data_IF_060887143052
#
_entry.id   IF_060887143052
#
_cell.length_a   1.000
_cell.length_b   1.000
_cell.length_c   1.000
_cell.angle_alpha   90.00
_cell.angle_beta   90.00
_cell.angle_gamma   90.00
#
_symmetry.space_group_name_H-M   'P 1'
#
loop_
_entity.id
_entity.type
_entity.pdbx_description
1 polymer ?
#
# COMPACT_ATOMS: atom_id res chain seq x y z
N UNK A 1 -4.88 11.92 34.96
CA UNK A 1 -3.56 12.80 35.44
C UNK A 1 -2.00 11.82 35.56
N UNK A 2 -1.20 12.27 34.51
CA UNK A 2 0.15 11.49 34.39
C UNK A 2 0.69 12.15 35.34
N UNK A 3 1.27 11.59 36.17
CA UNK A 3 2.68 11.79 36.97
C UNK A 3 3.77 12.12 36.52
N UNK A 4 4.73 12.64 37.27
CA UNK A 4 6.32 12.40 36.48
C UNK A 4 6.66 11.11 37.64
N UNK A 5 7.23 10.42 36.66
CA UNK A 5 8.33 8.79 37.23
C UNK A 5 9.43 9.58 37.99
N UNK A 6 9.87 10.80 38.01
CA UNK A 6 10.91 10.74 38.89
C UNK A 6 10.69 11.57 39.85
N UNK A 7 9.80 12.32 40.18
CA UNK A 7 9.43 13.47 41.34
C UNK A 7 7.63 12.91 41.99
N UNK A 8 7.09 12.02 41.09
CA UNK A 8 5.63 12.13 41.67
C UNK A 8 4.87 13.65 41.09
N UNK A 9 5.37 14.77 40.34
CA UNK A 9 4.92 15.81 40.07
C UNK A 9 4.17 15.92 39.14
N UNK A 10 2.41 16.14 39.30
CA UNK A 10 1.39 16.14 38.13
C UNK A 10 1.35 16.80 36.80
N UNK A 11 2.13 16.13 36.01
CA UNK A 11 2.22 17.12 34.67
C UNK A 11 1.01 17.42 33.64
N UNK A 12 0.81 18.80 33.36
CA UNK A 12 0.56 19.19 32.81
C UNK A 12 0.15 19.09 31.17
N UNK A 13 -1.27 18.64 30.29
CA UNK A 13 -1.53 17.85 29.01
C UNK A 13 -0.51 17.78 28.42
N UNK A 14 0.30 19.00 28.15
CA UNK A 14 1.21 19.11 27.22
C UNK A 14 2.52 19.21 27.27
N UNK A 15 3.37 19.22 28.78
CA UNK A 15 4.63 19.28 29.02
C UNK A 15 5.60 18.43 28.39
N UNK A 16 6.39 18.65 27.53
CA UNK A 16 7.89 17.90 27.45
C UNK A 16 8.52 17.72 28.73
N UNK A 17 8.92 18.53 29.14
CA UNK A 17 9.83 18.33 30.37
C UNK A 17 8.78 18.74 31.82
N UNK A 18 9.26 17.94 33.15
CA UNK A 18 8.83 18.17 34.16
C UNK A 18 8.98 20.08 34.47
N UNK A 19 8.03 20.50 35.03
CA UNK A 19 8.09 21.80 35.38
C UNK A 19 9.24 21.89 36.90
N UNK A 20 8.57 20.55 37.51
CA UNK A 20 9.58 20.56 38.70
C UNK A 20 11.09 20.00 38.93
N UNK A 21 11.28 18.66 38.08
CA UNK A 21 12.50 18.59 38.38
C UNK A 21 13.30 18.30 36.98
N UNK A 22 13.13 18.63 36.24
CA UNK A 22 13.79 19.20 34.11
C UNK A 22 13.67 17.39 33.86
N UNK A 23 13.28 16.64 33.72
CA UNK A 23 13.56 15.27 33.14
C UNK A 23 12.24 15.28 32.34
N UNK A 24 12.84 14.77 30.95
CA UNK A 24 12.40 14.51 30.45
C UNK A 24 11.02 13.35 30.29
N UNK A 25 9.81 14.52 29.81
CA UNK A 25 8.36 13.55 29.94
C UNK A 25 8.39 12.30 29.04
N UNK A 26 8.88 11.47 29.44
CA UNK A 26 8.20 10.37 28.10
C UNK A 26 7.35 9.67 28.03
N UNK A 27 6.29 10.70 26.85
CA UNK A 27 5.13 10.55 27.00
C UNK A 27 5.16 9.00 25.98
N UNK A 28 4.89 7.91 26.69
CA UNK A 28 4.27 7.12 25.66
C UNK A 28 3.28 7.70 24.12
N UNK A 29 3.39 7.43 23.51
CA UNK A 29 2.94 8.47 22.46
C UNK A 29 2.14 6.70 21.59
N UNK A 30 0.75 6.92 22.45
CA UNK A 30 0.07 6.03 22.12
C UNK A 30 0.33 6.01 20.37
N UNK A 31 0.40 5.02 19.76
CA UNK A 31 0.95 5.16 18.84
C UNK A 31 -0.61 5.33 17.60
N UNK A 32 -1.18 6.62 17.73
CA UNK A 32 -2.64 7.30 17.16
C UNK A 32 -2.13 7.78 15.56
N UNK A 33 -0.83 7.52 15.20
CA UNK A 33 -0.51 8.61 13.48
C UNK A 33 -0.04 7.39 13.08
N UNK A 34 0.80 6.49 13.15
CA UNK A 34 1.99 5.49 11.88
C UNK A 34 1.48 4.65 11.46
N UNK A 35 -0.26 4.33 11.46
CA UNK A 35 -0.19 3.05 11.11
C UNK A 35 -1.21 3.10 9.64
N UNK A 36 -1.64 3.88 9.35
CA UNK A 36 -2.39 4.12 7.85
C UNK A 36 -1.51 4.93 7.08
N UNK A 37 -1.32 4.62 5.81
CA UNK A 37 -0.70 5.61 4.95
C UNK A 37 -2.38 6.07 4.96
N UNK A 38 -1.27 7.59 4.37
CA UNK A 38 -2.91 8.81 4.52
C UNK A 38 -3.96 8.17 3.60
N UNK A 39 -4.87 7.99 3.89
CA UNK A 39 -6.14 7.22 3.39
C UNK A 39 -6.48 7.77 2.00
N UNK A 40 -6.04 9.18 1.58
CA UNK A 40 -5.63 9.16 0.20
C UNK A 40 -4.17 8.54 -0.70
N UNK A 41 -3.39 7.96 -0.06
CA UNK A 41 -2.24 7.36 -1.05
C UNK A 41 -3.30 5.74 -1.27
N UNK A 42 -3.95 5.23 -0.27
CA UNK A 42 -5.12 3.75 -0.54
C UNK A 42 -5.88 4.24 -1.22
N UNK A 43 -6.39 5.31 -1.43
CA UNK A 43 -7.44 5.83 -2.61
C UNK A 43 -6.97 6.07 -4.12
N UNK A 44 -5.79 6.79 -4.24
CA UNK A 44 -4.76 6.78 -4.96
C UNK A 44 -4.58 5.62 -5.91
N UNK A 45 -3.74 4.62 -5.02
CA UNK A 45 -3.81 3.71 -5.80
C UNK A 45 -4.75 3.27 -6.14
N UNK A 46 -5.95 2.71 -5.27
CA UNK A 46 -6.75 2.00 -5.52
C UNK A 46 -7.47 2.58 -6.60
N UNK A 47 -7.68 4.06 -7.32
CA UNK A 47 -8.41 4.90 -8.68
C UNK A 47 -7.22 4.41 -9.70
N UNK A 48 -6.30 4.47 -9.67
CA UNK A 48 -4.94 4.55 -10.88
C UNK A 48 -4.95 2.59 -10.78
N UNK A 49 -5.11 2.07 -10.11
CA UNK A 49 -5.57 0.12 -10.71
C UNK A 49 -6.69 0.29 -11.54
N UNK A 50 -7.98 0.51 -10.96
CA UNK A 50 -9.23 0.79 -11.60
C UNK A 50 -9.23 1.14 -12.87
N UNK A 51 -8.50 2.33 -12.99
CA UNK A 51 -8.23 3.16 -14.34
C UNK A 51 -7.38 1.92 -15.35
N UNK A 52 -6.55 1.11 -14.95
CA UNK A 52 -5.15 0.19 -15.31
C UNK A 52 -6.17 -0.80 -15.75
N UNK A 53 -7.47 -1.23 -14.47
CA UNK A 53 -7.97 -2.40 -15.18
C UNK A 53 -8.77 -2.39 -16.32
N UNK A 54 -10.03 -1.22 -16.34
CA UNK A 54 -10.79 -0.80 -17.27
C UNK A 54 -9.92 -0.69 -18.59
N UNK A 55 -9.17 -0.10 -18.60
CA UNK A 55 -8.47 -0.20 -19.68
C UNK A 55 -7.61 -1.37 -20.16
N UNK A 56 -7.54 -2.47 -19.72
CA UNK A 56 -6.57 -3.52 -19.86
C UNK A 56 -8.38 -4.28 -20.31
N UNK A 57 -9.38 -4.24 -20.09
CA UNK A 57 -10.57 -4.66 -20.47
C UNK A 57 -10.88 -4.18 -21.52
N UNK A 58 -10.73 -2.42 -21.79
CA UNK A 58 -11.25 -1.83 -23.06
C UNK A 58 -10.24 -2.27 -24.09
N UNK A 59 -9.00 -2.37 -23.96
CA UNK A 59 -8.08 -3.19 -24.96
C UNK A 59 -8.14 -4.45 -25.76
N UNK A 60 -9.14 -5.41 -25.20
CA UNK A 60 -9.32 -6.32 -25.19
C UNK A 60 -10.02 -6.92 -26.47
N UNK A 61 -9.74 -7.91 -27.05
CA UNK A 61 -11.37 -7.87 -28.34
C UNK A 61 -12.66 -8.14 -27.57
N UNK A 62 -13.25 -7.90 -28.31
CA UNK A 62 -14.81 -7.98 -27.79
C UNK A 62 -14.99 -9.68 -28.19
N UNK A 63 -15.02 -10.33 -27.44
CA UNK A 63 -15.46 -11.45 -27.40
C UNK A 63 -14.66 -12.59 -26.27
N UNK A 64 -14.05 -11.82 -25.79
CA UNK A 64 -12.60 -12.91 -24.75
C UNK A 64 -13.03 -12.29 -23.06
N UNK A 65 -14.00 -12.99 -22.44
CA UNK A 65 -14.29 -12.54 -20.98
C UNK A 65 -13.29 -12.67 -20.12
N UNK A 66 -12.56 -12.20 -19.60
CA UNK A 66 -11.10 -12.21 -19.14
C UNK A 66 -11.16 -12.06 -17.82
N UNK A 67 -12.49 -12.03 -17.19
CA UNK A 67 -13.12 -12.43 -15.85
C UNK A 67 -12.45 -11.31 -15.08
N UNK A 68 -11.56 -11.91 -13.98
CA UNK A 68 -10.48 -11.24 -12.60
C UNK A 68 -9.23 -11.06 -13.55
N UNK A 69 -9.07 -11.29 -14.37
CA UNK A 69 -7.73 -11.30 -14.78
C UNK A 69 -7.28 -10.04 -14.84
N UNK A 70 -7.73 -8.78 -15.10
CA UNK A 70 -7.98 -7.60 -15.68
C UNK A 70 -7.23 -6.22 -13.85
N UNK A 71 -8.08 -6.91 -12.86
CA UNK A 71 -8.15 -6.34 -11.96
C UNK A 71 -7.22 -7.08 -10.98
N UNK A 72 -6.96 -8.22 -11.32
CA UNK A 72 -5.85 -8.90 -10.69
C UNK A 72 -4.51 -8.58 -11.15
N UNK A 73 -3.83 -8.36 -12.56
CA UNK A 73 -2.93 -7.88 -12.84
C UNK A 73 -2.74 -6.41 -12.60
N UNK A 74 -3.59 -5.85 -12.28
CA UNK A 74 -3.72 -4.27 -12.09
C UNK A 74 -3.05 -4.16 -10.63
N UNK A 75 -4.23 -5.17 -9.57
CA UNK A 75 -3.74 -4.52 -8.37
C UNK A 75 -1.79 -4.92 -8.17
N UNK A 76 -1.61 -6.15 -8.55
CA UNK A 76 -0.12 -6.55 -8.99
C UNK A 76 0.82 -4.83 -9.01
N UNK A 77 0.73 -4.78 -10.07
CA UNK A 77 1.38 -3.75 -10.72
C UNK A 77 1.14 -2.53 -9.78
N UNK A 78 0.19 -1.74 -9.08
CA UNK A 78 -0.27 -0.72 -8.40
C UNK A 78 0.65 -1.33 -7.36
N UNK A 79 0.86 -2.72 -6.43
CA UNK A 79 1.33 -2.70 -5.30
C UNK A 79 2.68 -2.87 -5.12
N UNK A 80 3.03 -3.60 -6.03
CA UNK A 80 4.33 -2.97 -7.03
C UNK A 80 4.92 -1.82 -7.04
N UNK A 81 4.23 -0.92 -7.79
CA UNK A 81 4.42 0.89 -8.11
C UNK A 81 4.72 1.75 -6.74
N UNK A 82 3.81 1.25 -5.65
CA UNK A 82 3.56 2.11 -4.41
C UNK A 82 4.84 1.37 -3.60
N UNK A 83 5.24 -0.18 -3.73
CA UNK A 83 6.38 -0.24 -3.14
C UNK A 83 6.03 -0.62 -1.58
N UNK A 84 4.46 -0.80 -1.60
CA UNK A 84 3.56 -1.08 -0.48
C UNK A 84 4.30 -2.65 0.42
N UNK A 85 4.72 -2.65 1.66
CA UNK A 85 5.18 -3.38 2.45
C UNK A 85 4.19 -3.86 4.03
N UNK A 86 3.39 -2.96 3.95
CA UNK A 86 2.46 -3.63 5.11
C UNK A 86 1.23 -4.75 4.29
N UNK A 87 1.37 -6.08 4.68
CA UNK A 87 0.35 -6.85 4.23
C UNK A 87 -1.00 -6.38 4.31
N UNK A 88 -1.36 -5.82 5.32
CA UNK A 88 -2.41 -4.63 5.64
C UNK A 88 -2.98 -4.18 4.54
N UNK A 89 -1.92 -3.20 4.41
CA UNK A 89 -1.47 -2.29 2.97
C UNK A 89 -2.30 -2.83 1.98
N UNK A 90 -1.53 -3.16 1.17
CA UNK A 90 -1.41 -4.40 0.13
C UNK A 90 -2.92 -5.11 0.02
N UNK A 91 -3.54 -5.98 0.92
CA UNK A 91 -5.27 -5.98 1.36
C UNK A 91 -6.39 -5.01 1.10
N UNK A 92 -5.49 -4.08 1.86
CA UNK A 92 -6.72 -3.04 1.02
C UNK A 92 -6.40 -1.97 -0.23
N UNK A 93 -5.20 -1.51 -0.61
CA UNK A 93 -5.24 -1.68 -1.95
C UNK A 93 -5.87 -2.85 -2.92
N UNK A 94 -6.03 -3.78 -2.95
CA UNK A 94 -6.47 -4.67 -3.66
C UNK A 94 -7.56 -4.87 -3.82
N UNK A 95 -8.24 -4.71 -2.79
CA UNK A 95 -9.67 -4.89 -2.62
C UNK A 95 -10.16 -3.72 -3.42
N UNK A 96 -9.48 -2.40 -3.27
CA UNK A 96 -9.99 -0.83 -3.54
C UNK A 96 -9.92 -0.82 -5.14
N UNK A 97 -9.05 -1.58 -5.43
CA UNK A 97 -8.61 -1.61 -7.36
C UNK A 97 -9.94 -2.55 -7.89
N UNK A 98 -10.12 -3.53 -7.21
CA UNK A 98 -11.30 -4.44 -7.95
C UNK A 98 -13.02 -3.88 -7.79
N UNK A 99 -13.29 -3.33 -6.18
CA UNK A 99 -14.43 -2.72 -6.07
C UNK A 99 -14.48 -1.45 -7.13
N UNK A 100 -13.21 -0.48 -7.02
CA UNK A 100 -13.29 0.82 -8.08
C UNK A 100 -13.35 0.48 -9.68
N UNK A 101 -12.70 -1.18 -9.93
CA UNK A 101 -12.89 -1.58 -11.20
C UNK A 101 -14.29 -2.24 -11.89
N UNK A 102 -14.98 -2.47 -10.89
CA UNK A 102 -16.48 -3.27 -10.92
C UNK A 102 -16.92 -2.31 -11.29
N UNK A 103 -17.10 -1.04 -9.80
CA UNK A 103 -17.69 0.40 -10.18
C UNK A 103 -17.84 1.00 -11.45
N UNK A 104 -16.57 1.41 -11.64
CA UNK A 104 -16.14 1.84 -13.05
C UNK A 104 -16.67 1.35 -14.41
N UNK A 105 -16.78 0.21 -14.66
CA UNK A 105 -17.02 -1.03 -15.38
C UNK A 105 -18.62 -1.07 -15.87
N UNK A 106 -19.10 -1.56 -14.61
CA UNK A 106 -20.68 -1.31 -14.45
C UNK A 106 -21.46 0.20 -14.53
N UNK A 107 -20.37 1.10 -13.85
CA UNK A 107 -21.15 2.10 -14.59
C UNK A 107 -20.99 3.11 -16.54
N UNK A 108 -19.83 2.56 -16.59
CA UNK A 108 -19.78 2.25 -18.20
C UNK A 108 -21.15 1.52 -18.87
N UNK A 109 -21.14 0.30 -18.45
CA UNK A 109 -22.51 -0.45 -19.35
C UNK A 109 -23.34 -0.12 -18.87
N UNK A 110 -24.32 0.21 -17.63
CA UNK A 110 -25.23 0.84 -17.31
C UNK A 110 -25.41 2.21 -18.24
N UNK A 111 -24.34 2.83 -17.81
CA UNK A 111 -24.71 4.32 -19.07
C UNK A 111 -24.95 4.40 -20.24
N UNK A 112 -23.97 3.57 -20.86
CA UNK A 112 -24.31 2.92 -22.46
C UNK A 112 -25.62 2.23 -22.90
N UNK A 113 -25.71 1.39 -21.87
CA UNK A 113 -27.91 1.04 -21.85
C UNK A 113 -28.69 1.69 -21.84
N UNK A 114 -28.57 3.17 -20.96
CA UNK A 114 -29.32 4.32 -20.94
C UNK A 114 -29.31 5.06 -21.96
N UNK A 115 -28.23 5.61 -22.16
CA UNK A 115 -28.12 6.61 -23.66
C UNK A 115 -28.44 5.95 -24.75
N UNK A 116 -28.58 4.30 -24.81
CA UNK A 116 -29.22 3.53 -26.35
C UNK A 116 -30.74 3.41 -25.92
N UNK A 117 -30.99 3.20 -24.81
CA UNK A 117 -32.54 3.45 -24.64
C UNK A 117 -33.09 1.93 -24.54
N UNK A 118 -32.29 1.08 -24.31
CA UNK A 118 -31.81 -0.20 -24.46
C UNK A 118 -32.47 -0.71 -22.68
N UNK A 119 -33.63 -1.18 -22.61
CA UNK A 119 -34.29 -2.03 -21.26
C UNK A 119 -33.44 -2.80 -20.96
N UNK A 120 -32.99 -3.26 -19.21
CA UNK A 120 -32.40 -4.44 -18.78
C UNK A 120 -33.10 -5.70 -19.16
N UNK A 121 -34.21 -5.88 -19.50
CA UNK A 121 -34.47 -7.29 -20.27
C UNK A 121 -34.29 -7.41 -21.16
N UNK A 122 -34.12 -6.68 -22.02
CA UNK A 122 -33.39 -6.88 -23.42
C UNK A 122 -31.86 -7.10 -23.60
N UNK A 123 -31.16 -6.16 -22.76
CA UNK A 123 -29.85 -6.37 -22.55
C UNK A 123 -29.70 -7.82 -21.84
N UNK A 124 -30.41 -8.59 -21.43
CA UNK A 124 -29.86 -9.42 -20.84
C UNK A 124 -30.69 -10.88 -21.36
N UNK A 125 -31.94 -10.78 -22.25
CA UNK A 125 -33.04 -11.55 -22.68
C UNK A 125 -32.59 -12.95 -23.24
N UNK A 126 -31.31 -12.87 -23.80
CA UNK A 126 -30.18 -14.20 -23.88
C UNK A 126 -29.13 -14.94 -23.26
N UNK A 127 -28.89 -14.08 -21.85
CA UNK A 127 -27.83 -14.54 -21.26
C UNK A 127 -27.92 -15.66 -20.36
N UNK A 128 -27.62 -16.89 -20.78
CA UNK A 128 -27.30 -17.99 -19.62
C UNK A 128 -26.31 -18.11 -19.03
N UNK A 129 -26.76 -18.10 -17.82
CA UNK A 129 -25.84 -18.13 -16.61
C UNK A 129 -25.08 -19.42 -16.86
N UNK A 130 -23.82 -19.27 -17.00
CA UNK A 130 -22.76 -20.60 -17.01
C UNK A 130 -22.01 -21.00 -15.56
N UNK A 131 -21.96 -21.69 -15.48
CA UNK A 131 -20.90 -22.58 -14.21
C UNK A 131 -19.88 -21.54 -14.34
N UNK A 132 -19.18 -21.23 -14.77
CA UNK A 132 -18.01 -20.25 -15.20
C UNK A 132 -18.07 -18.82 -14.39
N UNK A 133 -19.83 -17.98 -15.08
CA UNK A 133 -19.89 -16.80 -14.50
C UNK A 133 -19.88 -16.69 -13.00
N UNK A 134 -20.84 -18.07 -12.36
CA UNK A 134 -21.04 -17.90 -11.03
C UNK A 134 -19.88 -18.39 -10.49
N UNK A 135 -18.94 -19.06 -10.74
CA UNK A 135 -17.24 -19.38 -10.28
C UNK A 135 -16.71 -18.10 -10.36
N UNK A 136 -16.15 -17.59 -11.40
CA UNK A 136 -15.56 -16.61 -11.63
C UNK A 136 -15.84 -15.18 -10.59
N UNK A 137 -17.49 -15.07 -10.24
CA UNK A 137 -17.67 -13.97 -9.55
C UNK A 137 -17.45 -14.65 -7.91
N UNK A 138 -17.39 -15.71 -7.64
CA UNK A 138 -16.81 -16.22 -6.15
C UNK A 138 -15.46 -15.81 -6.12
N UNK A 139 -14.90 -16.61 -7.75
CA UNK A 139 -12.99 -16.35 -7.13
C UNK A 139 -12.80 -14.75 -7.12
N UNK A 140 -13.45 -13.83 -7.69
CA UNK A 140 -13.18 -12.49 -7.53
C UNK A 140 -12.35 -11.82 -6.41
N UNK A 141 -12.95 -12.06 -4.73
CA UNK A 141 -12.63 -11.76 -3.80
C UNK A 141 -11.63 -12.30 -3.59
N UNK A 142 -11.15 -13.73 -3.46
CA UNK A 142 -10.14 -14.65 -3.57
C UNK A 142 -9.19 -14.37 -4.38
N UNK A 143 -9.40 -13.66 -5.84
CA UNK A 143 -8.16 -13.66 -6.07
C UNK A 143 -7.11 -11.83 -5.98
N UNK A 144 -8.44 -11.16 -5.46
CA UNK A 144 -7.70 -9.88 -4.79
C UNK A 144 -6.89 -10.79 -4.09
N UNK A 145 -7.11 -11.10 -2.62
CA UNK A 145 -6.24 -11.61 -1.57
C UNK A 145 -5.39 -12.39 -2.14
N UNK A 146 -5.24 -13.29 -3.20
CA UNK A 146 -4.07 -13.90 -3.86
C UNK A 146 -3.24 -12.79 -4.16
N UNK A 147 -3.34 -11.91 -4.92
CA UNK A 147 -2.68 -10.40 -5.80
C UNK A 147 -2.30 -10.14 -4.26
N UNK A 148 -3.08 -9.83 -2.99
CA UNK A 148 -2.18 -8.98 -2.38
C UNK A 148 -0.91 -9.69 -1.89
N UNK A 149 -1.38 -10.73 -1.96
CA UNK A 149 0.16 -11.68 -1.16
C UNK A 149 0.90 -11.69 -1.98
N UNK A 150 0.93 -11.90 -3.13
CA UNK A 150 1.97 -11.73 -4.64
C UNK A 150 2.82 -11.01 -4.60
N UNK A 151 1.51 -9.77 -4.46
CA UNK A 151 2.23 -8.56 -4.90
C UNK A 151 3.19 -8.00 -3.86
N UNK A 152 2.44 -7.72 -2.42
CA UNK A 152 3.13 -7.73 -1.27
C UNK A 152 5.05 -8.52 -1.31
N UNK A 153 4.82 -9.92 -1.65
CA UNK A 153 5.72 -11.02 -1.80
C UNK A 153 7.42 -10.22 -2.67
N UNK A 154 6.11 -9.61 -3.99
CA UNK A 154 7.18 -9.64 -4.92
C UNK A 154 8.06 -7.60 -4.69
N UNK A 155 7.37 -7.06 -3.69
CA UNK A 155 7.58 -5.69 -3.79
C UNK A 155 8.80 -5.79 -2.65
N UNK A 156 8.73 -7.03 -1.39
CA UNK A 156 9.76 -7.00 -0.60
C UNK A 156 10.78 -7.76 -1.27
N UNK A 157 10.89 -9.08 -2.23
CA UNK A 157 11.77 -9.59 -2.77
C UNK A 157 12.99 -8.78 -3.68
N UNK A 158 12.41 -7.90 -4.44
CA UNK A 158 13.01 -6.61 -5.10
C UNK A 158 13.70 -6.09 -4.51
N UNK A 159 13.04 -4.82 -2.97
CA UNK A 159 14.03 -4.52 -2.28
C UNK A 159 15.32 -5.15 -1.55
N UNK A 160 15.62 -6.42 -1.33
CA UNK A 160 16.69 -7.07 -0.94
C UNK A 160 17.83 -6.72 -2.44
N UNK A 161 17.78 -6.64 -3.69
CA UNK A 161 18.33 -6.37 -4.78
C UNK A 161 18.66 -5.16 -4.75
N UNK A 162 17.69 -4.21 -4.94
CA UNK A 162 17.54 -2.94 -4.89
C UNK A 162 18.38 -2.15 -3.84
N UNK A 163 18.42 -2.53 -2.69
CA UNK A 163 19.00 -1.82 -1.35
C UNK A 163 21.02 -2.22 -1.75
N UNK A 164 21.04 -3.19 -2.56
CA UNK A 164 22.68 -3.63 -3.03
C UNK A 164 22.85 -2.49 -3.80
N UNK A 165 22.53 -2.39 -5.15
CA UNK A 165 22.64 -1.37 -6.04
C UNK A 165 22.94 0.16 -5.14
N UNK A 166 21.40 0.56 -4.67
CA UNK A 166 21.66 2.02 -4.07
C UNK A 166 22.81 2.07 -3.11
N UNK A 167 23.24 1.44 -1.89
CA UNK A 167 24.67 1.28 -1.33
C UNK A 167 26.02 1.16 -2.45
N UNK A 168 25.83 0.92 -3.67
CA UNK A 168 27.23 0.30 -3.78
C UNK A 168 26.84 1.88 -4.61
N UNK A 169 26.06 2.84 -5.68
CA UNK A 169 25.87 3.91 -5.97
C UNK A 169 26.62 5.26 -5.00
N UNK A 170 25.48 4.85 -3.80
CA UNK A 170 26.28 6.01 -2.14
C UNK A 170 27.37 5.50 -2.18
N UNK A 171 28.50 4.29 -2.28
CA UNK A 171 29.35 4.12 -2.10
C UNK A 171 30.21 4.47 -2.93
N UNK A 172 30.03 4.45 -4.36
CA UNK A 172 30.62 5.05 -5.74
C UNK A 172 31.00 6.36 -5.16
N UNK A 173 29.84 7.23 -5.36
CA UNK A 173 29.26 8.63 -4.81
C UNK A 173 30.33 9.39 -3.66
N UNK A 174 30.43 8.22 -3.09
CA UNK A 174 31.39 8.79 -1.60
C UNK A 174 33.09 8.75 -1.84
N UNK A 175 33.37 7.85 -2.60
CA UNK A 175 34.99 8.10 -2.81
C UNK A 175 35.26 8.80 -3.85
N UNK A 176 34.21 9.63 -4.91
CA UNK A 176 34.39 10.86 -5.74
C UNK A 176 34.79 11.69 -4.94
N UNK A 177 34.08 11.83 -3.89
CA UNK A 177 34.11 13.40 -2.64
C UNK A 177 35.42 13.60 -1.99
N UNK A 178 37.11 12.68 -2.20
CA UNK A 178 37.94 13.39 -1.39
C UNK A 178 38.35 14.27 -1.74
N UNK A 179 37.96 15.24 -0.86
CA UNK A 179 38.40 16.87 -0.79
C UNK A 179 37.95 17.91 0.19
N UNK A 180 38.77 18.40 0.58
CA UNK A 180 39.27 18.49 2.19
C UNK A 180 38.31 18.91 3.16
N UNK A 181 37.90 18.42 4.12
CA UNK A 181 37.38 19.51 5.57
C UNK A 181 36.16 19.08 6.35
N UNK A 182 36.71 18.26 7.35
CA UNK A 182 35.43 17.91 8.20
C UNK A 182 35.58 17.04 8.96
N UNK A 183 36.58 16.72 10.18
CA UNK A 183 36.49 15.20 10.84
C UNK A 183 35.34 15.78 11.90
N UNK A 184 34.31 15.03 11.61
CA UNK A 184 32.93 14.74 12.88
C UNK A 184 33.31 13.29 13.76
N UNK A 185 33.73 13.38 14.36
CA UNK A 185 34.38 12.23 15.92
C UNK A 185 32.54 11.98 16.08
N UNK A 186 32.04 10.66 15.33
CA UNK A 186 31.03 10.24 16.12
C UNK A 186 31.69 9.35 17.09
N UNK A 187 31.96 9.15 18.39
CA UNK A 187 32.47 8.77 19.50
C UNK A 187 31.95 7.36 19.43
N UNK A 188 31.39 6.27 18.73
CA UNK A 188 31.19 5.02 18.79
C UNK A 188 31.69 3.83 20.38
N UNK A 189 30.93 4.49 21.08
CA UNK A 189 31.54 3.73 23.21
C UNK A 189 31.06 2.54 22.52
N UNK A 190 31.67 1.11 22.03
CA UNK A 190 32.17 0.15 22.13
C UNK A 190 32.20 -0.08 23.16
N UNK A 191 30.74 -0.65 23.94
CA UNK A 191 30.86 -1.28 25.06
C UNK A 191 30.69 -3.23 24.48
N UNK A 192 32.15 -3.62 24.91
CA UNK A 192 32.66 -4.82 24.89
C UNK A 192 33.53 -5.18 25.99
N UNK A 193 32.32 -6.31 26.66
CA UNK A 193 32.77 -7.14 27.84
C UNK A 193 33.79 -7.78 27.49
N UNK A 194 34.73 -8.14 28.04
CA UNK A 194 35.93 -9.04 28.47
C UNK A 194 36.08 -9.92 30.06
N UNK A 195 35.27 -10.53 30.36
CA UNK A 195 35.62 -11.52 30.82
C UNK A 195 37.45 -11.78 30.75
N UNK A 196 38.05 -11.75 31.58
CA UNK A 196 38.82 -12.45 32.30
C UNK A 196 39.70 -11.87 33.85
#
# INVERSE_FOLDING_TARGET
>A
MVSCEKCGFPLPEDAEYCPNCGSPVRRVHTPSRAALMSAGRILQAGILGAFISVMISSLTLPGVQLYFIPSFVSSLLVIFLFRTRRFEEAITISFAVYLFSDAILGGIIFGSLYIKGISLSEAYRGYMLTFLDVAAYVFNPVSALIAAYLGNRIALSMIGESGEYERTAEQYASEEAGGPGGVIYSLKRHIHSHKV
#
